data_IF_536669198227
#
_entry.id   IF_536669198227
#
_cell.length_a   1.000
_cell.length_b   1.000
_cell.length_c   1.000
_cell.angle_alpha   90.00
_cell.angle_beta   90.00
_cell.angle_gamma   90.00
#
_symmetry.space_group_name_H-M   'P 1'
#
loop_
_entity.id
_entity.type
_entity.pdbx_description
1 polymer ?
#
# COMPACT_ATOMS: atom_id res chain seq x y z
N UNK A 1 29.32 9.63 34.01
CA UNK A 1 29.41 8.78 32.69
C UNK A 1 28.08 8.06 32.87
N UNK A 2 27.08 8.77 32.31
CA UNK A 2 25.88 8.00 32.16
C UNK A 2 26.22 6.47 31.14
N UNK A 3 26.01 5.47 31.58
CA UNK A 3 25.28 4.39 30.95
C UNK A 3 23.95 4.76 30.51
N UNK A 4 23.94 4.91 29.35
CA UNK A 4 22.26 5.13 28.58
C UNK A 4 22.55 3.77 28.24
N UNK A 5 21.80 2.26 29.02
CA UNK A 5 21.59 1.46 28.84
C UNK A 5 21.39 0.74 27.61
N UNK A 6 21.58 -0.13 27.28
CA UNK A 6 21.63 -0.83 25.77
C UNK A 6 20.13 -0.79 25.54
N UNK A 7 19.32 -1.00 26.32
CA UNK A 7 18.03 -1.40 26.27
C UNK A 7 17.41 -0.08 25.79
N UNK A 8 17.51 0.95 25.91
CA UNK A 8 16.82 2.39 26.15
C UNK A 8 17.08 2.82 24.57
N UNK A 9 18.45 2.51 24.05
CA UNK A 9 19.10 2.38 22.95
C UNK A 9 18.22 1.88 21.80
N UNK A 10 18.07 0.53 21.94
CA UNK A 10 16.96 -0.48 21.37
C UNK A 10 15.40 -0.17 21.62
N UNK A 11 15.06 0.45 22.49
CA UNK A 11 13.63 0.70 22.58
C UNK A 11 13.39 2.26 21.96
N UNK A 12 13.85 2.78 21.50
CA UNK A 12 14.29 4.04 20.96
C UNK A 12 14.43 4.28 19.58
N UNK A 13 14.94 2.93 19.36
CA UNK A 13 15.16 2.35 17.63
C UNK A 13 14.06 1.62 17.28
N UNK A 14 13.23 1.17 18.37
CA UNK A 14 12.23 0.59 17.64
C UNK A 14 10.99 1.23 17.45
N UNK A 15 10.52 2.16 18.19
CA UNK A 15 9.80 3.43 18.15
C UNK A 15 9.86 4.38 16.98
N UNK A 16 11.00 4.42 16.08
CA UNK A 16 11.48 5.07 15.24
C UNK A 16 11.33 4.41 13.64
N UNK A 17 10.90 2.92 13.79
CA UNK A 17 11.27 1.76 13.11
C UNK A 17 9.31 1.59 12.60
N UNK A 18 8.72 1.59 14.09
CA UNK A 18 6.90 1.25 13.86
C UNK A 18 6.42 2.71 13.08
N UNK A 19 6.88 3.95 13.47
CA UNK A 19 6.32 5.06 13.11
C UNK A 19 6.72 5.34 11.33
N UNK A 20 7.92 4.95 11.14
CA UNK A 20 8.71 4.90 9.67
C UNK A 20 7.36 4.24 8.55
N UNK A 21 7.44 3.13 9.20
CA UNK A 21 6.82 1.76 8.63
C UNK A 21 5.23 2.31 8.35
N UNK A 22 4.20 2.64 9.25
CA UNK A 22 3.18 3.38 9.23
C UNK A 22 3.41 4.69 8.60
N UNK A 23 4.47 5.44 8.45
CA UNK A 23 4.33 6.72 7.28
C UNK A 23 4.24 6.04 6.13
N UNK A 24 5.39 5.42 5.84
CA UNK A 24 5.31 4.77 4.76
C UNK A 24 4.49 4.25 3.93
N UNK A 25 3.54 3.25 4.56
CA UNK A 25 2.27 2.29 4.25
C UNK A 25 1.46 3.36 4.19
N UNK A 26 0.86 4.04 5.03
CA UNK A 26 0.33 5.41 4.96
C UNK A 26 0.36 5.80 3.09
N UNK A 27 1.83 6.73 3.10
CA UNK A 27 1.82 7.12 1.81
C UNK A 27 1.75 6.17 0.21
N UNK A 28 2.30 4.98 0.60
CA UNK A 28 2.17 4.37 -0.61
C UNK A 28 0.64 4.09 -0.43
N UNK A 29 -0.25 4.00 0.30
CA UNK A 29 -1.92 4.11 0.28
C UNK A 29 -2.62 4.95 -0.35
N UNK A 30 -1.99 6.32 -0.01
CA UNK A 30 -2.25 7.34 -1.27
C UNK A 30 -2.07 7.61 -2.32
N UNK A 31 -1.10 7.02 -2.46
CA UNK A 31 -0.43 6.87 -4.02
C UNK A 31 -1.39 5.59 -5.02
N UNK A 32 -1.94 4.38 -3.90
CA UNK A 32 -2.55 3.75 -4.76
C UNK A 32 -4.10 4.07 -5.03
N UNK A 33 -4.22 4.77 -3.93
CA UNK A 33 -5.55 5.59 -4.26
C UNK A 33 -5.46 6.53 -5.15
N UNK A 34 -4.82 7.33 -5.82
CA UNK A 34 -4.49 8.40 -6.61
C UNK A 34 -4.67 7.18 -7.91
N UNK A 35 -4.14 6.43 -8.22
CA UNK A 35 -3.77 5.94 -8.94
C UNK A 35 -5.17 5.13 -9.60
N UNK A 36 -5.73 4.40 -8.60
CA UNK A 36 -6.94 4.04 -9.01
C UNK A 36 -8.13 4.90 -9.11
N UNK A 37 -8.29 6.19 -8.68
CA UNK A 37 -8.81 7.27 -8.91
C UNK A 37 -8.56 7.90 -10.22
N UNK A 38 -7.36 7.73 -10.78
CA UNK A 38 -6.98 8.18 -11.74
C UNK A 38 -7.66 7.33 -13.31
N UNK A 39 -7.55 5.76 -12.70
CA UNK A 39 -8.12 4.40 -13.96
C UNK A 39 -9.32 5.05 -14.23
N UNK A 40 -10.49 5.40 -12.94
CA UNK A 40 -11.74 5.35 -12.63
C UNK A 40 -12.10 6.38 -14.14
N UNK A 41 -11.01 7.37 -13.65
CA UNK A 41 -11.65 9.05 -14.61
C UNK A 41 -11.28 8.61 -15.82
N UNK A 42 -10.07 8.28 -16.00
CA UNK A 42 -9.21 7.79 -17.57
C UNK A 42 -10.71 6.59 -18.19
N UNK A 43 -11.42 5.80 -17.41
CA UNK A 43 -11.92 4.78 -18.16
C UNK A 43 -13.66 5.46 -18.07
N UNK A 44 -13.62 6.23 -17.80
CA UNK A 44 -15.18 7.14 -17.22
C UNK A 44 -15.22 8.17 -18.30
N UNK A 45 -14.40 8.71 -18.40
CA UNK A 45 -14.35 10.44 -19.17
C UNK A 45 -13.36 10.34 -20.47
N UNK A 46 -12.23 9.38 -20.76
CA UNK A 46 -11.64 9.02 -22.13
C UNK A 46 -12.43 7.85 -22.82
N UNK A 47 -12.89 8.56 -24.35
CA UNK A 47 -13.38 7.59 -24.98
C UNK A 47 -12.28 6.66 -25.92
N UNK A 48 -10.99 6.84 -25.23
CA UNK A 48 -9.79 5.74 -25.64
C UNK A 48 -8.95 5.24 -24.40
N UNK A 49 -8.67 4.41 -23.80
CA UNK A 49 -8.11 4.90 -22.63
C UNK A 49 -6.65 4.34 -23.55
N UNK A 50 -5.96 4.98 -23.08
CA UNK A 50 -4.19 4.79 -23.59
C UNK A 50 -3.73 3.61 -23.54
N UNK A 51 -3.05 3.26 -24.59
CA UNK A 51 -2.54 1.23 -24.82
C UNK A 51 -1.42 0.69 -23.48
N UNK A 52 -1.02 2.00 -22.44
CA UNK A 52 0.01 1.47 -22.05
C UNK A 52 -0.45 0.95 -20.13
N UNK A 53 -1.79 0.52 -20.25
CA UNK A 53 -2.12 0.20 -18.74
C UNK A 53 -1.25 -0.85 -18.26
N UNK A 54 -0.79 -2.07 -18.93
CA UNK A 54 0.01 -2.84 -18.19
C UNK A 54 1.30 -2.43 -17.58
N UNK A 55 1.88 -1.53 -18.17
CA UNK A 55 3.18 -1.22 -17.38
C UNK A 55 2.63 -0.30 -15.77
N UNK A 56 1.65 0.48 -15.80
CA UNK A 56 0.91 1.13 -14.73
C UNK A 56 0.60 0.10 -13.72
N UNK A 57 0.32 -0.78 -14.58
CA UNK A 57 -0.29 -2.24 -13.49
C UNK A 57 0.52 -2.48 -12.84
N UNK A 58 1.67 -2.99 -13.21
CA UNK A 58 2.91 -3.36 -12.64
C UNK A 58 3.77 -2.74 -11.73
N UNK A 59 3.76 -1.37 -12.17
CA UNK A 59 3.64 -0.53 -10.64
C UNK A 59 3.10 -0.48 -9.89
N UNK A 60 1.63 -0.24 -9.80
CA UNK A 60 0.52 -0.45 -8.96
C UNK A 60 1.01 -1.52 -7.97
N UNK A 61 1.56 -2.69 -8.44
CA UNK A 61 1.30 -4.41 -7.80
C UNK A 61 2.07 -3.82 -7.40
N UNK A 62 3.52 -3.15 -7.40
CA UNK A 62 4.54 -3.21 -6.62
C UNK A 62 4.39 -2.62 -5.34
N UNK A 63 4.29 -1.22 -6.00
CA UNK A 63 3.31 -0.28 -4.46
C UNK A 63 2.70 -1.09 -3.56
N UNK A 64 1.34 -1.85 -4.01
CA UNK A 64 0.79 -2.58 -2.98
C UNK A 64 1.93 -3.57 -2.17
N UNK A 65 2.68 -4.26 -2.74
CA UNK A 65 3.54 -4.96 -2.05
C UNK A 65 4.09 -4.59 -0.92
N UNK A 66 4.59 -3.37 -1.63
CA UNK A 66 5.39 -2.51 -0.42
C UNK A 66 4.78 -2.07 0.67
N UNK A 67 3.34 -1.41 0.34
CA UNK A 67 2.59 -0.73 1.18
C UNK A 67 1.67 -2.22 2.03
N UNK A 68 1.91 -3.19 1.84
CA UNK A 68 1.64 -4.25 2.52
C UNK A 68 2.78 -4.89 3.42
N UNK A 69 3.58 -4.86 2.83
CA UNK A 69 4.87 -5.38 3.78
C UNK A 69 5.33 -4.48 4.95
N UNK A 70 5.09 -3.02 4.45
CA UNK A 70 5.55 -2.25 5.86
C UNK A 70 4.13 -1.89 6.67
N UNK A 71 2.75 -2.26 6.07
CA UNK A 71 1.81 -2.38 7.09
C UNK A 71 2.07 -3.42 8.09
N UNK A 72 2.45 -4.67 7.75
CA UNK A 72 2.64 -5.92 8.31
C UNK A 72 3.58 -6.04 9.31
N UNK A 73 4.94 -5.13 9.00
CA UNK A 73 5.97 -4.88 9.75
C UNK A 73 5.49 -4.27 10.42
N UNK A 74 4.70 -2.76 10.30
CA UNK A 74 3.83 -1.80 11.49
C UNK A 74 3.40 -2.23 12.31
N UNK A 75 2.93 -3.56 12.34
CA UNK A 75 1.79 -4.14 12.70
C UNK A 75 2.23 -5.36 14.06
N UNK A 76 3.38 -5.89 13.42
CA UNK A 76 4.28 -6.64 14.11
C UNK A 76 5.23 -5.93 15.08
N UNK A 77 5.65 -4.87 14.88
CA UNK A 77 6.72 -3.58 16.05
C UNK A 77 5.32 -3.59 17.02
N UNK A 78 4.15 -3.45 16.91
CA UNK A 78 3.31 -2.61 17.70
C UNK A 78 2.45 -3.38 18.27
N UNK A 79 2.52 -4.89 18.13
CA UNK A 79 1.61 -6.24 18.93
C UNK A 79 2.86 -6.21 19.95
N UNK A 80 3.93 -6.39 19.30
CA UNK A 80 5.66 -6.84 20.46
C UNK A 80 5.23 -6.13 21.45
N UNK A 81 4.71 -4.33 21.78
CA UNK A 81 4.56 -3.42 22.71
C UNK A 81 3.58 -3.83 23.40
N UNK A 82 2.41 -3.99 23.29
CA UNK A 82 0.94 -4.33 24.27
C UNK A 82 0.44 -3.01 23.92
N UNK A 83 0.65 -1.90 23.04
CA UNK A 83 -0.25 -1.04 22.99
C UNK A 83 -1.20 -0.90 22.09
N UNK A 84 -2.17 -1.09 22.40
CA UNK A 84 -3.56 -0.89 22.23
C UNK A 84 -4.41 -0.36 21.34
N UNK A 85 -3.84 0.92 21.37
CA UNK A 85 -4.23 2.28 20.87
C UNK A 85 -3.47 2.31 19.27
N UNK A 86 -2.88 2.04 19.59
CA UNK A 86 -1.58 2.02 17.99
C UNK A 86 -1.87 0.84 17.29
N UNK A 87 -2.26 -0.27 17.44
CA UNK A 87 -2.68 -1.77 16.47
C UNK A 87 -3.65 -0.87 15.82
N UNK A 88 -4.63 -0.48 16.13
CA UNK A 88 -6.17 -0.27 15.07
C UNK A 88 -5.46 0.77 14.05
N UNK A 89 -4.62 1.38 14.45
CA UNK A 89 -4.16 2.15 12.65
C UNK A 89 -3.27 1.06 11.88
N UNK A 90 -2.78 0.05 12.17
CA UNK A 90 -1.89 -0.97 11.65
C UNK A 90 -3.06 -1.57 10.84
N UNK A 91 -3.79 -2.37 11.74
CA UNK A 91 -4.76 -2.77 11.27
C UNK A 91 -5.46 -2.52 10.18
N UNK A 92 -6.16 -1.05 10.60
CA UNK A 92 -6.75 -0.49 9.24
C UNK A 92 -6.05 -0.20 8.25
N UNK A 93 -4.80 0.01 8.49
CA UNK A 93 -4.20 0.07 7.04
C UNK A 93 -3.41 -1.65 6.55
N UNK A 94 -3.58 -2.07 6.79
CA UNK A 94 -3.67 -3.57 6.30
C UNK A 94 -5.46 -3.73 5.75
N UNK A 95 -6.53 -3.59 6.16
CA UNK A 95 -7.82 -3.61 5.97
C UNK A 95 -7.96 -2.88 4.40
N UNK A 96 -7.33 -1.52 4.92
CA UNK A 96 -7.55 -0.53 3.82
C UNK A 96 -6.58 -1.05 2.30
N UNK A 97 -5.34 -1.28 2.63
CA UNK A 97 -4.65 -1.93 1.53
C UNK A 97 -4.97 -3.21 1.00
N UNK A 98 -6.07 -4.36 1.76
CA UNK A 98 -6.59 -5.57 1.37
C UNK A 98 -7.96 -4.93 0.16
N UNK A 99 -8.91 -3.84 0.90
CA UNK A 99 -9.66 -3.39 0.17
C UNK A 99 -9.17 -2.46 -0.80
N UNK A 100 -8.33 -1.89 -1.02
CA UNK A 100 -7.70 -1.36 -2.50
C UNK A 100 -7.32 -2.32 -3.47
N UNK A 101 -6.39 -3.29 -3.14
CA UNK A 101 -6.16 -4.55 -4.26
C UNK A 101 -7.18 -5.29 -4.37
N UNK A 102 -8.30 -5.35 -4.26
CA UNK A 102 -9.57 -5.99 -4.32
C UNK A 102 -10.49 -5.14 -5.41
N UNK A 103 -10.72 -3.81 -5.41
CA UNK A 103 -10.76 -3.37 -6.03
C UNK A 103 -10.35 -3.01 -7.40
N UNK A 104 -8.95 -3.02 -7.21
CA UNK A 104 -7.67 -2.79 -8.51
C UNK A 104 -8.10 -4.16 -9.33
N UNK A 105 -8.53 -5.38 -8.64
CA UNK A 105 -8.72 -6.59 -9.30
C UNK A 105 -9.89 -6.67 -10.05
N UNK A 106 -10.84 -5.70 -9.26
CA UNK A 106 -12.23 -5.62 -9.73
C UNK A 106 -12.18 -5.05 -11.18
N UNK A 107 -11.48 -3.97 -11.16
CA UNK A 107 -11.30 -3.00 -11.80
C UNK A 107 -10.44 -3.34 -13.19
N UNK A 108 -9.38 -4.07 -12.74
CA UNK A 108 -8.67 -5.21 -14.16
C UNK A 108 -9.74 -6.09 -14.95
N UNK A 109 -10.40 -6.50 -14.19
CA UNK A 109 -11.55 -8.21 -14.61
C UNK A 109 -12.94 -6.92 -15.22
N UNK A 110 -12.78 -6.00 -14.67
CA UNK A 110 -13.98 -5.34 -15.98
C UNK A 110 -13.59 -5.08 -16.97
N UNK A 111 -11.72 -4.50 -17.48
CA UNK A 111 -11.13 -3.63 -18.13
C UNK A 111 -11.00 -4.64 -18.97
N UNK A 112 -10.45 -6.03 -18.81
CA UNK A 112 -10.18 -6.94 -19.45
C UNK A 112 -10.78 -7.03 -20.48
N UNK A 113 -12.07 -6.78 -20.78
CA UNK A 113 -12.44 -7.20 -22.03
C UNK A 113 -12.23 -6.22 -22.96
N UNK A 114 -11.88 -5.06 -22.55
CA UNK A 114 -12.12 -3.38 -23.09
C UNK A 114 -10.46 -3.32 -23.89
N UNK A 115 -9.75 -3.96 -22.89
CA UNK A 115 -8.00 -3.26 -23.68
C UNK A 115 -8.00 -4.53 -24.35
N UNK A 116 -7.76 -4.27 -25.35
CA UNK A 116 -7.37 -4.56 -26.65
C UNK A 116 -5.83 -5.29 -26.64
N UNK A 117 -5.84 -5.82 -25.59
CA UNK A 117 -4.29 -6.77 -25.27
C UNK A 117 -4.19 -7.45 -27.06
N UNK A 118 -3.07 -7.13 -27.56
CA UNK A 118 -2.12 -7.58 -28.89
C UNK A 118 -2.33 -8.87 -28.43
N UNK A 119 -2.77 -9.66 -28.53
CA UNK A 119 -2.37 -11.62 -28.64
C UNK A 119 -2.22 -11.69 -30.13
N UNK A 120 -2.39 -10.70 -31.21
CA UNK A 120 -2.47 -11.23 -32.24
C UNK A 120 -1.39 -10.49 -33.12
N UNK A 121 -0.17 -10.15 -32.59
CA UNK A 121 1.23 -9.99 -33.64
C UNK A 121 2.05 -10.80 -33.55
#
# INVERSE_FOLDING_TARGET
MARISTGDKAAKNWLRKDEVFSRISAFCGLLLLAGLSNDICQYTFMENPLETTQSFTYITLVIHIISFFTSVLAFVYKTSRLKKRTEQISLMLIVCNGLLFLLRIILELTLINYRREYYNS
#
